data_IF_254989968482
#
_entry.id   IF_254989968482
#
_cell.length_a   1.000
_cell.length_b   1.000
_cell.length_c   1.000
_cell.angle_alpha   90.00
_cell.angle_beta   90.00
_cell.angle_gamma   90.00
#
_symmetry.space_group_name_H-M   'P 1'
#
loop_
_entity.id
_entity.type
_entity.pdbx_description
1 polymer ?
#
# COMPACT_ATOMS: atom_id res chain seq x y z
N UNK A 1 61.57 53.71 0.96
CA UNK A 1 62.23 53.29 2.34
C UNK A 1 63.98 53.46 2.74
N UNK A 2 64.46 54.27 3.26
CA UNK A 2 65.52 54.65 3.50
C UNK A 2 66.34 55.39 2.29
N UNK A 3 66.89 56.25 2.44
CA UNK A 3 67.23 57.48 3.62
C UNK A 3 69.41 57.58 3.18
N UNK A 4 69.90 58.66 3.63
CA UNK A 4 71.27 59.26 3.53
C UNK A 4 71.35 60.16 2.89
N UNK A 5 71.24 61.48 2.33
CA UNK A 5 71.70 62.57 3.54
C UNK A 5 73.08 62.96 3.83
N UNK A 6 72.99 64.21 4.03
CA UNK A 6 75.20 64.85 4.35
C UNK A 6 75.62 64.85 3.29
N UNK A 7 76.72 65.82 2.95
CA UNK A 7 76.49 67.35 3.68
C UNK A 7 77.52 68.39 2.76
N UNK A 8 77.18 69.68 3.13
CA UNK A 8 76.74 71.11 3.48
C UNK A 8 78.31 71.47 3.19
N UNK A 9 78.21 72.75 4.10
CA UNK A 9 79.16 73.41 4.88
C UNK A 9 80.45 74.44 3.25
N UNK A 10 80.85 75.62 3.62
CA UNK A 10 80.03 76.97 4.13
C UNK A 10 80.61 78.48 3.76
N UNK A 11 80.25 79.19 3.30
CA UNK A 11 80.63 80.79 3.91
C UNK A 11 81.77 81.59 4.16
N UNK A 12 82.29 82.15 3.51
CA UNK A 12 83.00 83.37 3.31
C UNK A 12 84.25 83.32 4.09
N UNK A 13 85.01 84.65 4.47
CA UNK A 13 85.03 85.87 3.92
C UNK A 13 86.23 86.92 3.30
N UNK A 14 85.87 88.38 2.59
CA UNK A 14 86.72 89.32 2.51
C UNK A 14 88.22 89.36 3.15
N UNK A 15 89.45 89.74 2.59
CA UNK A 15 90.36 91.22 2.83
C UNK A 15 90.86 91.66 1.99
N UNK A 16 90.90 93.06 1.55
CA UNK A 16 91.92 93.86 0.91
C UNK A 16 92.54 94.95 1.97
N UNK A 17 93.60 95.87 1.25
CA UNK A 17 95.33 95.02 1.21
C UNK A 17 96.03 95.23 2.59
N UNK A 18 97.45 95.33 2.11
CA UNK A 18 98.47 96.54 1.42
C UNK A 18 99.33 95.83 0.44
N UNK A 19 100.05 96.68 -0.30
CA UNK A 19 100.96 96.18 -0.89
C UNK A 19 102.94 95.96 -0.42
N UNK A 20 103.40 95.19 -0.81
CA UNK A 20 104.57 95.40 -0.95
C UNK A 20 105.94 94.14 -2.12
N UNK A 21 106.04 94.64 -3.08
CA UNK A 21 106.62 93.93 -4.05
C UNK A 21 107.32 92.96 -4.04
N UNK A 22 107.95 92.61 -5.57
CA UNK A 22 108.70 91.59 -5.90
C UNK A 22 107.92 90.19 -6.11
N UNK A 23 107.76 88.70 -6.96
CA UNK A 23 108.73 89.20 -8.45
C UNK A 23 108.46 88.12 -9.11
N UNK A 24 107.18 87.79 -10.09
CA UNK A 24 107.32 87.27 -11.56
C UNK A 24 107.43 85.62 -11.95
N UNK A 25 108.25 85.27 -10.58
CA UNK A 25 108.58 83.59 -10.73
C UNK A 25 107.56 82.45 -10.38
N UNK A 26 106.38 82.73 -9.63
CA UNK A 26 105.34 81.87 -9.52
C UNK A 26 104.44 81.78 -10.73
N UNK A 27 104.04 82.62 -11.35
CA UNK A 27 103.10 82.63 -12.72
C UNK A 27 103.49 81.09 -13.38
N UNK A 28 104.45 81.34 -13.86
CA UNK A 28 105.46 79.90 -14.88
C UNK A 28 104.91 78.51 -14.01
N UNK A 29 105.23 78.77 -12.83
CA UNK A 29 104.83 77.26 -12.06
C UNK A 29 103.15 76.80 -11.85
N UNK A 30 102.48 78.12 -11.43
CA UNK A 30 100.81 78.12 -11.73
C UNK A 30 100.17 77.60 -13.17
N UNK A 31 100.92 77.92 -14.31
CA UNK A 31 100.35 77.45 -15.65
C UNK A 31 100.54 76.15 -16.06
N UNK A 32 102.02 75.70 -15.49
CA UNK A 32 102.38 73.96 -15.67
C UNK A 32 101.44 73.56 -14.97
N UNK A 33 101.30 73.33 -13.28
CA UNK A 33 99.91 72.89 -12.82
C UNK A 33 98.77 72.91 -13.24
N UNK A 34 98.31 74.29 -14.28
CA UNK A 34 96.90 74.05 -14.59
C UNK A 34 97.00 72.77 -15.56
N UNK A 35 98.18 72.44 -16.94
CA UNK A 35 98.32 71.97 -17.39
C UNK A 35 98.09 70.36 -17.27
N UNK A 36 98.64 70.07 -16.31
CA UNK A 36 98.74 68.59 -15.05
C UNK A 36 97.41 68.42 -15.11
N UNK A 37 96.04 69.37 -14.28
CA UNK A 37 95.44 69.44 -13.75
C UNK A 37 94.11 69.06 -14.70
N UNK A 38 94.62 69.89 -16.23
CA UNK A 38 93.83 69.68 -17.18
C UNK A 38 93.69 68.32 -18.12
N UNK A 39 95.12 68.06 -18.08
CA UNK A 39 95.38 66.21 -18.33
C UNK A 39 95.19 65.43 -17.41
N UNK A 40 95.45 65.49 -16.02
CA UNK A 40 94.08 64.68 -15.55
C UNK A 40 92.93 64.64 -15.61
N UNK A 41 92.19 66.12 -15.65
CA UNK A 41 90.22 65.56 -15.51
C UNK A 41 90.01 65.06 -17.24
N UNK A 42 90.63 65.51 -18.07
CA UNK A 42 90.71 64.73 -19.98
C UNK A 42 91.13 63.03 -19.48
N UNK A 43 92.25 62.86 -18.56
CA UNK A 43 92.09 60.94 -18.54
C UNK A 43 91.23 60.72 -17.47
N UNK A 44 90.57 61.48 -16.83
CA UNK A 44 89.26 61.31 -15.61
C UNK A 44 88.28 61.23 -16.49
N UNK A 45 87.75 62.26 -17.07
CA UNK A 45 86.75 61.95 -18.00
C UNK A 45 86.31 60.88 -19.44
N UNK A 46 87.75 60.61 -19.68
CA UNK A 46 88.11 59.30 -20.48
C UNK A 46 87.74 57.78 -19.75
N UNK A 47 88.28 58.24 -18.36
CA UNK A 47 87.62 56.75 -17.85
C UNK A 47 86.30 56.80 -17.75
N UNK A 48 85.91 57.74 -16.92
CA UNK A 48 84.49 58.13 -16.85
C UNK A 48 83.62 57.63 -17.97
N UNK A 49 83.77 58.19 -18.88
CA UNK A 49 83.02 57.99 -20.46
C UNK A 49 82.98 56.29 -20.71
N UNK A 50 84.16 55.50 -20.75
CA UNK A 50 85.34 54.04 -20.67
C UNK A 50 84.23 53.21 -19.63
N UNK A 51 83.96 54.04 -18.30
CA UNK A 51 82.98 53.09 -17.26
C UNK A 51 81.84 53.23 -17.52
N UNK A 52 81.20 54.40 -18.35
CA UNK A 52 79.79 54.68 -18.20
C UNK A 52 79.54 53.75 -19.86
N UNK A 53 80.58 53.41 -20.79
CA UNK A 53 79.96 53.04 -21.92
C UNK A 53 80.15 51.77 -21.35
N UNK A 54 80.51 51.06 -21.07
CA UNK A 54 80.97 49.57 -20.48
C UNK A 54 79.37 49.17 -19.34
N UNK A 55 78.90 49.71 -18.05
CA UNK A 55 77.52 49.67 -17.69
C UNK A 55 76.63 50.17 -18.56
N UNK A 56 76.29 50.70 -19.46
CA UNK A 56 75.57 51.03 -20.63
C UNK A 56 75.12 49.76 -21.45
N UNK A 57 76.56 49.09 -21.89
CA UNK A 57 76.37 47.67 -22.31
C UNK A 57 75.91 46.81 -21.63
N UNK A 58 76.39 46.57 -20.29
CA UNK A 58 75.97 45.74 -18.99
C UNK A 58 74.35 45.80 -19.00
N UNK A 59 73.94 46.84 -18.98
CA UNK A 59 72.44 47.33 -18.87
C UNK A 59 71.77 46.89 -20.08
N UNK A 60 72.50 47.25 -21.22
CA UNK A 60 71.90 46.94 -22.31
C UNK A 60 71.40 45.16 -22.71
N UNK A 61 72.82 44.12 -22.16
CA UNK A 61 72.56 42.94 -22.52
C UNK A 61 71.70 42.51 -21.38
N UNK A 62 71.62 42.90 -19.58
CA UNK A 62 70.78 42.62 -18.94
C UNK A 62 69.13 43.44 -19.10
N UNK A 63 68.98 44.03 -20.05
CA UNK A 63 67.57 44.61 -20.85
C UNK A 63 67.17 43.49 -21.44
N UNK A 64 67.98 42.98 -22.67
CA UNK A 64 67.64 42.01 -23.89
C UNK A 64 67.59 40.61 -23.22
N UNK A 65 68.75 40.53 -21.80
CA UNK A 65 68.39 39.02 -21.68
C UNK A 65 66.55 38.92 -20.60
N UNK A 66 66.59 40.05 -20.12
CA UNK A 66 64.94 39.92 -19.07
C UNK A 66 64.02 40.15 -20.24
N UNK A 67 64.07 40.94 -21.34
CA UNK A 67 62.97 41.02 -22.22
C UNK A 67 62.84 39.93 -23.30
N UNK A 68 64.00 38.76 -23.06
CA UNK A 68 63.53 37.79 -23.91
C UNK A 68 62.96 36.43 -23.06
N UNK A 69 63.55 36.21 -21.56
CA UNK A 69 62.80 35.97 -20.54
C UNK A 69 61.41 36.37 -20.45
N UNK A 70 60.96 37.52 -20.74
CA UNK A 70 59.28 37.97 -20.17
C UNK A 70 58.62 37.17 -21.52
N UNK A 71 58.95 37.40 -22.85
CA UNK A 71 58.54 36.72 -23.79
C UNK A 71 58.65 34.94 -24.01
N UNK A 72 59.85 34.46 -23.52
CA UNK A 72 59.37 33.17 -22.49
C UNK A 72 58.41 32.71 -21.70
N UNK A 73 57.97 34.00 -20.48
CA UNK A 73 57.28 33.38 -19.67
C UNK A 73 55.80 33.83 -20.32
N UNK A 74 55.86 34.79 -20.45
CA UNK A 74 54.63 35.14 -22.19
C UNK A 74 53.85 34.08 -22.47
N UNK A 75 54.83 32.91 -23.69
CA UNK A 75 54.41 31.94 -24.02
C UNK A 75 54.30 30.74 -23.07
N UNK A 76 54.73 30.39 -22.40
CA UNK A 76 54.71 29.43 -21.20
C UNK A 76 53.09 29.54 -21.12
N UNK A 77 52.94 30.66 -19.84
CA UNK A 77 51.90 30.82 -19.48
C UNK A 77 50.44 31.00 -20.97
N UNK A 78 50.91 31.15 -21.52
CA UNK A 78 49.61 31.48 -23.09
C UNK A 78 49.88 29.86 -23.15
N UNK A 79 50.84 29.10 -23.89
CA UNK A 79 50.52 27.48 -23.65
C UNK A 79 49.59 27.17 -22.53
N UNK A 80 49.93 27.00 -21.30
CA UNK A 80 49.53 26.48 -20.02
C UNK A 80 47.93 26.54 -20.08
N UNK A 81 47.50 27.96 -20.25
CA UNK A 81 46.42 28.37 -20.70
C UNK A 81 45.23 28.06 -21.98
N UNK A 82 46.29 27.70 -22.63
CA UNK A 82 45.36 26.56 -23.54
C UNK A 82 45.47 25.21 -22.90
N UNK A 83 46.32 24.77 -23.00
CA UNK A 83 46.22 23.14 -22.00
C UNK A 83 44.81 23.30 -20.66
N UNK A 84 44.53 24.21 -20.39
CA UNK A 84 43.58 24.28 -19.03
C UNK A 84 42.36 24.64 -19.63
N UNK A 85 42.13 25.05 -20.77
CA UNK A 85 40.97 25.23 -21.59
C UNK A 85 41.10 23.68 -22.54
N UNK A 86 41.58 23.36 -23.09
CA UNK A 86 41.39 21.70 -23.32
C UNK A 86 40.56 20.82 -22.67
N UNK A 87 41.68 20.91 -21.69
CA UNK A 87 41.07 19.95 -20.36
C UNK A 87 39.98 20.23 -19.59
N UNK A 88 39.46 21.36 -19.43
CA UNK A 88 38.18 21.96 -19.21
C UNK A 88 36.87 20.98 -20.63
N UNK A 89 36.93 21.51 -21.48
CA UNK A 89 36.38 20.88 -22.55
C UNK A 89 36.09 19.55 -22.81
N UNK A 90 37.51 18.72 -22.29
CA UNK A 90 37.68 17.08 -22.02
C UNK A 90 36.48 16.54 -21.00
N UNK A 91 36.65 17.22 -19.80
CA UNK A 91 35.85 17.03 -18.63
C UNK A 91 34.32 17.14 -19.32
N UNK A 92 34.43 18.27 -19.49
CA UNK A 92 32.80 19.06 -20.75
C UNK A 92 32.04 17.81 -20.97
N UNK A 93 32.67 17.55 -21.78
CA UNK A 93 32.60 16.64 -22.64
C UNK A 93 32.12 15.06 -22.19
N UNK A 94 33.27 14.85 -21.05
CA UNK A 94 32.86 13.34 -20.61
C UNK A 94 31.82 13.42 -19.64
N UNK A 95 31.36 15.03 -18.99
CA UNK A 95 30.21 14.99 -17.98
C UNK A 95 28.79 15.03 -18.74
N UNK A 96 28.82 15.81 -20.01
CA UNK A 96 27.49 15.48 -21.09
C UNK A 96 27.54 13.58 -21.57
N UNK A 97 28.27 13.13 -21.65
CA UNK A 97 28.37 11.85 -22.15
C UNK A 97 27.94 11.00 -20.90
N UNK A 98 28.12 11.49 -19.72
CA UNK A 98 28.26 10.11 -18.43
C UNK A 98 26.69 10.80 -18.01
N UNK A 99 25.76 12.01 -18.11
CA UNK A 99 24.96 12.59 -18.19
C UNK A 99 23.99 11.73 -19.04
N UNK A 100 23.98 11.52 -20.17
CA UNK A 100 23.22 10.93 -21.47
C UNK A 100 23.17 9.10 -21.44
N UNK A 101 24.19 8.85 -20.52
CA UNK A 101 24.63 7.36 -20.38
C UNK A 101 23.45 7.33 -18.92
N UNK A 102 23.31 7.51 -18.29
CA UNK A 102 22.68 8.05 -16.77
C UNK A 102 20.93 8.07 -17.16
N UNK A 103 20.99 8.71 -17.99
CA UNK A 103 19.23 9.20 -18.83
C UNK A 103 19.06 8.05 -19.31
N UNK A 104 19.72 7.11 -20.45
CA UNK A 104 19.44 6.38 -20.95
C UNK A 104 19.30 4.40 -19.85
N UNK A 105 19.85 5.15 -19.08
CA UNK A 105 19.88 3.44 -17.89
C UNK A 105 18.40 4.02 -17.44
N UNK A 106 18.30 5.14 -16.87
CA UNK A 106 16.98 5.30 -16.22
C UNK A 106 15.90 4.82 -17.10
N UNK A 107 15.73 5.14 -18.40
CA UNK A 107 14.96 4.33 -19.43
C UNK A 107 14.53 2.85 -19.49
N UNK A 108 15.72 2.30 -19.11
CA UNK A 108 16.02 0.80 -19.43
C UNK A 108 15.71 -0.16 -18.40
N UNK A 109 15.86 1.11 -17.01
CA UNK A 109 15.47 0.07 -15.84
C UNK A 109 14.10 0.00 -15.55
N UNK A 110 13.74 -1.40 -14.61
CA UNK A 110 12.57 -1.27 -14.30
C UNK A 110 12.03 -0.26 -13.32
N UNK A 111 11.51 0.65 -13.62
CA UNK A 111 10.58 1.17 -12.88
C UNK A 111 9.69 0.81 -12.12
N UNK A 112 9.67 1.49 -10.42
CA UNK A 112 8.24 1.39 -9.90
C UNK A 112 7.15 1.04 -10.42
N UNK A 113 6.75 2.16 -11.18
CA UNK A 113 5.38 2.06 -12.19
C UNK A 113 5.41 1.05 -13.35
N UNK A 114 6.58 0.66 -14.09
CA UNK A 114 6.74 -0.51 -15.02
C UNK A 114 6.12 -1.38 -14.39
N UNK A 115 6.43 -1.94 -12.73
CA UNK A 115 6.49 -3.30 -11.45
C UNK A 115 5.40 -3.09 -11.50
N UNK A 116 4.44 -1.98 -11.05
CA UNK A 116 3.26 -1.90 -10.79
C UNK A 116 2.42 -2.55 -12.10
N UNK A 117 2.47 -1.86 -12.93
CA UNK A 117 1.87 -2.48 -14.03
C UNK A 117 2.28 -3.78 -14.77
N UNK A 118 3.31 -4.06 -14.67
CA UNK A 118 3.44 -5.53 -14.86
C UNK A 118 2.55 -6.50 -13.57
N UNK A 119 2.73 -6.57 -12.57
CA UNK A 119 1.61 -7.10 -11.31
C UNK A 119 0.45 -6.73 -11.78
N UNK A 120 -0.45 -5.67 -12.22
CA UNK A 120 -1.28 -5.47 -12.74
C UNK A 120 -1.80 -6.14 -13.61
N UNK A 121 -1.00 -6.28 -14.68
CA UNK A 121 -1.53 -7.53 -15.88
C UNK A 121 -1.32 -8.80 -15.22
N UNK A 122 -0.22 -8.95 -14.71
CA UNK A 122 -0.34 -10.47 -13.97
C UNK A 122 -0.89 -11.32 -12.90
N UNK A 123 -1.80 -9.93 -12.51
CA UNK A 123 -2.91 -10.28 -11.29
C UNK A 123 -4.26 -10.52 -12.48
N UNK A 124 -4.51 -9.61 -13.66
CA UNK A 124 -5.34 -9.84 -14.69
C UNK A 124 -5.69 -11.00 -15.49
N UNK A 125 -4.03 -11.75 -16.12
CA UNK A 125 -4.28 -12.35 -17.24
C UNK A 125 -3.92 -13.84 -16.37
N UNK A 126 -3.34 -14.16 -15.09
CA UNK A 126 -3.07 -15.50 -15.03
C UNK A 126 -3.72 -15.21 -13.37
N UNK A 127 -3.60 -14.43 -12.50
CA UNK A 127 -4.27 -14.66 -10.80
C UNK A 127 -5.45 -14.72 -10.77
N UNK A 128 -6.58 -13.80 -11.67
CA UNK A 128 -7.52 -13.59 -11.54
C UNK A 128 -8.67 -15.30 -12.21
N UNK A 129 -8.03 -15.44 -13.59
CA UNK A 129 -8.55 -16.56 -14.41
C UNK A 129 -8.24 -17.99 -13.55
N UNK A 130 -7.23 -18.05 -12.96
CA UNK A 130 -6.68 -19.17 -11.73
C UNK A 130 -7.34 -19.38 -10.46
N UNK A 131 -7.91 -18.20 -10.19
CA UNK A 131 -9.01 -18.15 -9.07
C UNK A 131 -10.29 -18.26 -9.35
N UNK A 132 -10.70 -18.01 -10.63
CA UNK A 132 -11.80 -18.02 -11.07
C UNK A 132 -12.23 -19.96 -11.69
N UNK A 133 -10.93 -20.51 -12.39
CA UNK A 133 -10.95 -21.99 -12.38
C UNK A 133 -11.03 -22.95 -11.44
N UNK A 134 -10.49 -22.13 -10.20
CA UNK A 134 -10.34 -23.07 -9.17
C UNK A 134 -11.63 -22.95 -7.76
N UNK A 135 -12.50 -21.91 -7.92
CA UNK A 135 -13.68 -21.55 -7.64
C UNK A 135 -14.84 -22.06 -8.36
N UNK A 136 -14.60 -22.51 -9.91
CA UNK A 136 -15.42 -23.26 -10.72
C UNK A 136 -15.77 -25.01 -10.48
N UNK A 137 -14.39 -25.50 -9.85
CA UNK A 137 -14.04 -26.55 -9.88
C UNK A 137 -14.41 -27.29 -8.23
N UNK A 138 -14.15 -26.19 -7.23
CA UNK A 138 -14.82 -26.44 -5.94
C UNK A 138 -16.37 -26.30 -5.95
N UNK A 139 -17.26 -25.74 -6.84
CA UNK A 139 -18.32 -25.94 -7.16
C UNK A 139 -19.21 -27.23 -7.59
N UNK A 140 -18.26 -27.72 -8.31
CA UNK A 140 -18.54 -28.51 -9.31
C UNK A 140 -18.22 -29.87 -8.54
N UNK A 141 -17.24 -30.08 -7.39
CA UNK A 141 -17.14 -30.62 -6.77
C UNK A 141 -18.54 -30.96 -5.66
N UNK A 142 -18.55 -30.05 -5.33
CA UNK A 142 -19.74 -29.98 -3.87
C UNK A 142 -21.11 -30.10 -5.22
N UNK A 143 -21.48 -29.92 -6.04
CA UNK A 143 -22.46 -30.36 -6.82
C UNK A 143 -22.26 -31.92 -7.13
N UNK A 144 -21.32 -32.11 -7.31
CA UNK A 144 -21.12 -34.36 -7.76
C UNK A 144 -21.33 -34.43 -6.24
N UNK A 145 -20.65 -34.24 -4.84
CA UNK A 145 -20.74 -34.73 -3.87
C UNK A 145 -22.31 -34.23 -3.44
N UNK A 146 -23.16 -33.25 -3.59
CA UNK A 146 -24.53 -33.05 -3.09
C UNK A 146 -25.67 -34.48 -3.86
N UNK A 147 -25.24 -34.53 -5.26
CA UNK A 147 -25.95 -35.53 -6.06
C UNK A 147 -25.52 -36.89 -5.54
N UNK A 148 -23.98 -37.19 -5.69
CA UNK A 148 -23.54 -38.34 -5.13
C UNK A 148 -23.98 -38.78 -3.31
N UNK A 149 -24.33 -38.01 -2.94
CA UNK A 149 -25.42 -38.18 -1.41
C UNK A 149 -26.16 -38.40 -1.86
N UNK A 150 -27.42 -37.68 -2.82
CA UNK A 150 -28.70 -37.96 -2.93
C UNK A 150 -28.93 -39.65 -3.43
N UNK A 151 -28.13 -39.82 -4.54
CA UNK A 151 -28.44 -41.12 -5.02
C UNK A 151 -28.09 -42.50 -3.67
N UNK A 152 -27.06 -42.23 -3.35
CA UNK A 152 -26.66 -42.73 -2.33
C UNK A 152 -27.92 -43.33 -1.31
N UNK A 153 -28.72 -42.25 -0.86
CA UNK A 153 -29.96 -42.20 -0.14
C UNK A 153 -30.73 -42.81 -0.41
N UNK A 154 -31.53 -42.28 -2.27
CA UNK A 154 -32.26 -42.81 -3.02
C UNK A 154 -32.34 -44.57 -3.06
N UNK A 155 -31.08 -44.82 -3.49
CA UNK A 155 -30.23 -46.14 -3.76
C UNK A 155 -30.83 -46.85 -2.15
N UNK A 156 -30.31 -46.57 -1.01
CA UNK A 156 -30.47 -46.93 0.80
C UNK A 156 -31.99 -47.51 0.94
N UNK A 157 -32.89 -46.17 0.13
CA UNK A 157 -34.13 -45.81 0.14
C UNK A 157 -34.63 -47.35 -0.80
N UNK A 158 -34.49 -47.41 -1.54
CA UNK A 158 -34.95 -48.69 -3.10
C UNK A 158 -34.54 -49.79 -2.50
N UNK A 159 -33.56 -50.19 -1.93
CA UNK A 159 -33.13 -51.17 -1.65
C UNK A 159 -33.97 -51.54 -0.20
N UNK A 160 -34.37 -50.88 0.65
CA UNK A 160 -35.35 -50.97 1.99
C UNK A 160 -36.96 -51.56 1.39
N UNK A 161 -37.05 -50.83 0.31
CA UNK A 161 -38.47 -51.01 0.18
C UNK A 161 -38.35 -52.35 -0.67
N UNK A 162 -37.24 -52.48 -1.38
CA UNK A 162 -37.46 -53.94 -2.24
C UNK A 162 -37.32 -55.43 -1.41
N UNK A 163 -36.23 -55.11 -0.35
CA UNK A 163 -35.89 -56.14 0.57
C UNK A 163 -37.50 -56.13 1.45
N UNK A 164 -38.31 -55.17 1.95
CA UNK A 164 -39.35 -55.13 2.35
C UNK A 164 -40.91 -55.80 1.77
N UNK A 165 -40.94 -55.59 0.55
CA UNK A 165 -41.64 -56.35 -0.45
C UNK A 165 -41.54 -57.43 -0.50
N UNK A 166 -40.31 -58.04 -0.79
CA UNK A 166 -40.06 -59.64 -1.05
C UNK A 166 -40.33 -60.35 0.88
N UNK A 167 -40.04 -59.54 1.63
CA UNK A 167 -40.40 -60.01 2.84
C UNK A 167 -42.19 -60.26 3.61
N UNK A 168 -42.93 -59.29 2.94
CA UNK A 168 -43.96 -59.56 2.33
C UNK A 168 -44.64 -60.69 1.49
N UNK A 169 -44.50 -60.84 0.38
CA UNK A 169 -44.46 -61.53 -0.45
C UNK A 169 -44.35 -62.67 0.24
N UNK A 170 -43.48 -63.25 0.86
CA UNK A 170 -42.96 -64.12 1.49
C UNK A 170 -43.76 -64.54 2.40
N UNK A 171 -44.68 -63.80 3.23
CA UNK A 171 -45.03 -64.11 4.21
C UNK A 171 -46.64 -64.21 3.59
N UNK A 172 -47.32 -63.73 2.97
CA UNK A 172 -48.19 -63.90 2.03
C UNK A 172 -48.58 -65.29 1.61
N UNK A 173 -47.59 -65.88 1.11
CA UNK A 173 -47.30 -67.01 0.04
C UNK A 173 -47.28 -68.19 1.19
N UNK A 174 -46.10 -68.19 2.09
CA UNK A 174 -46.57 -68.99 3.19
C UNK A 174 -47.74 -68.94 4.13
N UNK A 175 -48.47 -67.79 4.21
CA UNK A 175 -49.97 -67.95 4.84
C UNK A 175 -50.88 -67.89 3.85
N UNK A 176 -50.67 -68.35 2.83
CA UNK A 176 -51.49 -68.70 1.74
C UNK A 176 -51.46 -70.50 1.93
N UNK A 177 -50.10 -71.10 1.71
CA UNK A 177 -49.86 -72.30 1.73
C UNK A 177 -50.22 -73.10 3.38
N UNK A 178 -49.93 -72.06 4.15
CA UNK A 178 -50.77 -73.10 5.57
C UNK A 178 -52.49 -73.18 5.49
N UNK A 179 -53.33 -71.93 4.99
CA UNK A 179 -54.37 -71.99 4.84
C UNK A 179 -55.21 -73.10 4.01
N UNK A 180 -54.64 -73.48 2.65
CA UNK A 180 -54.30 -73.98 2.30
C UNK A 180 -54.60 -76.08 2.50
N UNK A 181 -53.07 -75.99 3.52
CA UNK A 181 -52.67 -77.19 3.94
C UNK A 181 -53.88 -77.36 5.38
N UNK A 182 -54.60 -76.73 5.72
CA UNK A 182 -55.13 -76.10 6.78
C UNK A 182 -56.69 -76.80 6.18
N UNK A 183 -56.83 -76.53 4.90
CA UNK A 183 -58.47 -76.69 4.77
C UNK A 183 -58.69 -78.71 3.89
N UNK A 184 -57.09 -78.76 3.25
CA UNK A 184 -56.83 -79.86 2.80
C UNK A 184 -57.10 -81.22 4.23
N UNK A 185 -56.59 -81.03 5.47
CA UNK A 185 -56.49 -81.34 6.45
C UNK A 185 -58.08 -81.57 7.22
N UNK A 186 -58.83 -80.41 6.98
CA UNK A 186 -60.22 -80.65 7.60
C UNK A 186 -61.40 -81.21 6.16
N UNK A 187 -61.01 -81.14 5.10
CA UNK A 187 -61.80 -82.16 4.11
C UNK A 187 -61.39 -83.72 4.18
N UNK A 188 -59.91 -83.75 4.42
CA UNK A 188 -59.63 -85.27 4.74
C UNK A 188 -60.58 -85.93 5.71
N UNK A 189 -60.89 -84.98 7.00
CA UNK A 189 -61.30 -85.60 8.05
C UNK A 189 -62.68 -85.43 8.18
N UNK A 190 -63.27 -84.91 6.89
CA UNK A 190 -64.96 -84.85 6.73
C UNK A 190 -65.08 -86.09 5.84
N UNK A 191 -64.16 -86.13 4.97
CA UNK A 191 -64.10 -87.23 4.36
C UNK A 191 -64.01 -88.71 4.99
N UNK A 192 -63.52 -88.71 5.93
CA UNK A 192 -63.34 -89.88 6.75
C UNK A 192 -64.11 -89.72 7.90
N UNK A 193 -64.80 -89.01 8.45
CA UNK A 193 -65.93 -88.67 9.21
C UNK A 193 -67.57 -89.41 8.11
N UNK A 194 -67.21 -89.21 7.06
CA UNK A 194 -68.61 -89.10 6.15
C UNK A 194 -68.67 -90.85 5.56
N UNK A 195 -67.08 -91.48 5.91
CA UNK A 195 -67.22 -92.70 5.42
C UNK A 195 -67.48 -93.91 6.41
N UNK A 196 -67.21 -93.39 8.15
CA UNK A 196 -67.36 -93.76 9.16
C UNK A 196 -68.83 -93.23 9.63
N UNK A 197 -69.29 -92.66 9.15
CA UNK A 197 -71.04 -92.39 8.88
C UNK A 197 -71.74 -93.17 8.53
N UNK A 198 -71.85 -93.54 6.66
CA UNK A 198 -71.88 -94.11 6.35
C UNK A 198 -71.79 -95.62 6.40
N UNK A 199 -70.90 -96.05 7.39
CA UNK A 199 -70.27 -97.53 7.99
C UNK A 199 -71.42 -98.10 9.26
N UNK A 200 -71.76 -97.13 9.61
CA UNK A 200 -72.42 -96.96 11.18
C UNK A 200 -74.34 -96.35 11.48
N UNK A 201 -75.06 -96.92 9.85
CA UNK A 201 -76.25 -96.97 9.77
C UNK A 201 -76.71 -98.54 10.02
N UNK A 202 -77.45 -98.34 11.38
CA UNK A 202 -77.71 -99.45 12.08
C UNK A 202 -79.46 -99.16 12.55
N UNK A 203 -80.67 -99.35 11.74
CA UNK A 203 -81.57 -98.76 12.20
C UNK A 203 -82.18 -98.58 13.72
N UNK A 204 -82.61 -99.45 14.83
CA UNK A 204 -83.37 -99.57 15.80
C UNK A 204 -83.19 -98.85 16.92
N UNK A 205 -81.69 -98.59 16.83
CA UNK A 205 -80.70 -97.24 17.98
C UNK A 205 -81.58 -95.67 18.11
N UNK A 206 -82.10 -95.29 16.89
CA UNK A 206 -82.72 -93.94 16.66
C UNK A 206 -83.07 -93.21 17.90
N UNK A 207 -84.32 -93.83 18.45
CA UNK A 207 -85.14 -93.67 19.17
C UNK A 207 -84.35 -92.95 20.78
N UNK A 208 -83.29 -93.59 21.34
CA UNK A 208 -82.86 -93.22 22.37
C UNK A 208 -81.85 -92.52 22.12
N UNK A 209 -81.13 -92.73 20.62
CA UNK A 209 -79.92 -91.24 20.36
C UNK A 209 -80.59 -89.81 19.71
N UNK A 210 -81.61 -89.77 19.33
CA UNK A 210 -82.12 -88.64 19.05
C UNK A 210 -82.78 -88.58 21.00
N UNK A 211 -83.54 -88.79 21.43
CA UNK A 211 -83.63 -88.20 22.81
C UNK A 211 -82.16 -87.77 23.53
N UNK A 212 -81.02 -88.68 23.61
CA UNK A 212 -80.09 -87.47 23.84
C UNK A 212 -79.13 -86.97 22.82
N UNK A 213 -79.35 -86.56 21.91
CA UNK A 213 -79.34 -85.59 20.74
C UNK A 213 -79.80 -84.36 21.03
N UNK A 214 -81.28 -84.72 21.91
CA UNK A 214 -82.17 -83.03 21.52
C UNK A 214 -81.76 -82.34 22.91
N UNK A 215 -81.02 -83.40 23.97
CA UNK A 215 -80.53 -82.83 25.48
C UNK A 215 -79.21 -82.04 24.82
N UNK A 216 -78.51 -82.65 24.08
CA UNK A 216 -77.16 -82.30 23.29
C UNK A 216 -77.49 -81.14 22.70
N UNK A 217 -78.48 -81.19 22.29
CA UNK A 217 -78.76 -80.04 21.03
C UNK A 217 -79.22 -78.68 21.69
N UNK A 218 -79.95 -78.76 22.89
CA UNK A 218 -80.44 -77.66 23.85
C UNK A 218 -79.00 -77.07 24.27
N UNK A 219 -78.19 -77.81 25.01
CA UNK A 219 -76.63 -77.67 25.81
C UNK A 219 -75.84 -76.69 24.68
N UNK A 220 -75.71 -77.50 23.38
CA UNK A 220 -74.93 -76.79 22.45
C UNK A 220 -75.69 -75.33 22.01
N UNK A 221 -77.00 -75.29 21.87
CA UNK A 221 -78.08 -74.13 21.25
C UNK A 221 -77.93 -72.84 22.63
N UNK A 222 -77.27 -73.15 23.72
CA UNK A 222 -76.91 -72.34 24.67
C UNK A 222 -76.07 -71.87 24.85
N UNK A 223 -74.54 -73.23 24.47
CA UNK A 223 -73.33 -72.63 24.45
C UNK A 223 -73.15 -71.79 22.90
N UNK A 224 -74.04 -71.73 21.86
CA UNK A 224 -73.73 -71.51 20.36
C UNK A 224 -74.47 -69.53 20.88
N UNK A 225 -75.36 -69.48 21.49
CA UNK A 225 -75.73 -68.41 22.68
C UNK A 225 -74.67 -67.27 23.00
N UNK A 226 -74.11 -68.08 23.89
CA UNK A 226 -73.04 -67.55 24.79
C UNK A 226 -71.83 -67.25 23.84
N UNK A 227 -71.70 -67.86 22.91
CA UNK A 227 -70.65 -67.33 21.71
C UNK A 227 -70.96 -66.54 21.15
N UNK A 228 -71.93 -66.63 20.56
CA UNK A 228 -73.03 -65.59 19.90
C UNK A 228 -72.57 -63.81 20.55
N UNK A 229 -72.86 -64.06 22.17
CA UNK A 229 -73.06 -62.71 22.67
C UNK A 229 -71.26 -62.56 23.01
N UNK A 230 -70.48 -63.53 22.84
CA UNK A 230 -69.06 -62.90 23.11
C UNK A 230 -68.03 -62.40 21.61
N UNK A 231 -68.64 -62.94 20.55
CA UNK A 231 -68.61 -62.41 19.28
C UNK A 231 -69.29 -61.23 18.86
N UNK A 232 -70.48 -60.86 19.79
CA UNK A 232 -70.84 -59.28 19.40
C UNK A 232 -69.94 -58.62 20.51
N UNK A 233 -69.45 -58.65 21.39
CA UNK A 233 -68.57 -57.63 22.23
C UNK A 233 -67.08 -57.90 21.81
N UNK A 234 -66.54 -59.02 20.93
CA UNK A 234 -65.22 -58.91 20.53
C UNK A 234 -65.07 -57.45 19.41
N UNK A 235 -66.59 -58.05 18.92
CA UNK A 235 -66.28 -56.71 17.20
C UNK A 235 -66.71 -55.67 17.67
N UNK A 236 -68.09 -55.17 19.37
CA UNK A 236 -67.65 -53.69 19.61
C UNK A 236 -66.87 -53.37 19.99
N UNK A 237 -65.93 -54.01 20.84
CA UNK A 237 -64.35 -53.91 21.24
C UNK A 237 -63.36 -53.65 20.17
N UNK A 238 -63.44 -54.19 19.44
CA UNK A 238 -62.62 -53.89 17.95
C UNK A 238 -63.13 -52.87 17.08
N UNK A 239 -64.52 -52.42 17.15
CA UNK A 239 -64.83 -51.11 16.88
C UNK A 239 -64.33 -49.82 17.39
N UNK A 240 -64.41 -49.77 18.99
CA UNK A 240 -64.43 -48.79 19.52
C UNK A 240 -62.27 -48.70 19.44
N UNK A 241 -61.57 -49.83 19.85
CA UNK A 241 -60.35 -49.72 19.24
C UNK A 241 -59.84 -49.44 17.85
N UNK A 242 -60.85 -49.26 16.84
CA UNK A 242 -60.50 -48.92 15.55
C UNK A 242 -60.78 -47.62 15.61
N UNK A 243 -62.31 -47.17 16.11
CA UNK A 243 -62.26 -45.68 16.41
C UNK A 243 -61.25 -44.85 17.20
N UNK A 244 -60.70 -45.28 18.16
CA UNK A 244 -59.26 -44.96 19.21
C UNK A 244 -58.64 -44.65 17.75
N UNK A 245 -58.11 -45.59 17.29
CA UNK A 245 -57.24 -45.34 16.19
C UNK A 245 -56.76 -44.65 15.52
N UNK A 246 -57.98 -44.68 14.71
CA UNK A 246 -58.79 -43.62 13.74
C UNK A 246 -58.54 -41.83 14.08
N UNK A 247 -58.92 -42.02 15.23
CA UNK A 247 -59.15 -40.32 15.77
C UNK A 247 -57.60 -40.33 16.72
N UNK A 248 -56.68 -40.53 17.12
CA UNK A 248 -55.57 -40.44 17.23
C UNK A 248 -54.74 -40.38 16.06
N UNK A 249 -54.84 -40.99 14.44
CA UNK A 249 -54.43 -40.77 13.37
C UNK A 249 -54.46 -39.29 13.20
N UNK A 250 -55.85 -39.25 13.15
CA UNK A 250 -56.23 -37.45 13.09
C UNK A 250 -55.86 -36.27 13.05
N UNK A 251 -55.66 -36.78 14.95
CA UNK A 251 -55.20 -35.46 15.44
C UNK A 251 -53.39 -35.02 15.09
N UNK A 252 -52.90 -36.55 14.76
CA UNK A 252 -51.15 -36.84 14.71
C UNK A 252 -51.17 -36.08 13.25
N UNK A 253 -51.68 -36.61 12.19
CA UNK A 253 -51.93 -35.26 11.06
C UNK A 253 -52.62 -33.67 11.21
N UNK A 254 -53.12 -33.62 12.03
CA UNK A 254 -53.44 -31.96 12.16
C UNK A 254 -52.03 -31.87 13.07
N UNK A 255 -51.61 -32.30 13.48
CA UNK A 255 -50.66 -31.35 14.42
C UNK A 255 -49.02 -31.87 12.91
N UNK A 256 -49.09 -32.62 12.92
CA UNK A 256 -48.00 -32.49 11.31
C UNK A 256 -48.43 -31.37 10.46
N UNK A 257 -49.40 -31.14 10.40
CA UNK A 257 -50.08 -30.07 9.32
C UNK A 257 -49.41 -29.01 9.66
N UNK A 258 -50.17 -28.81 11.32
CA UNK A 258 -49.82 -27.42 11.96
C UNK A 258 -48.07 -26.87 11.85
N UNK A 259 -47.38 -27.75 12.27
CA UNK A 259 -45.99 -27.93 12.23
C UNK A 259 -45.18 -27.76 11.26
N UNK A 260 -45.70 -28.32 9.68
CA UNK A 260 -45.41 -27.69 8.57
C UNK A 260 -45.46 -26.17 8.24
N UNK A 261 -46.62 -26.02 8.78
CA UNK A 261 -47.26 -24.87 8.39
C UNK A 261 -46.07 -23.55 8.99
N UNK A 262 -46.45 -23.95 10.63
CA UNK A 262 -44.63 -23.03 11.45
C UNK A 262 -43.74 -23.07 10.83
N UNK A 263 -43.36 -24.34 10.59
CA UNK A 263 -41.53 -24.11 9.79
C UNK A 263 -42.26 -23.44 8.57
N UNK A 264 -42.78 -23.65 7.54
CA UNK A 264 -42.65 -22.57 6.66
C UNK A 264 -42.78 -21.17 6.89
N UNK A 265 -43.28 -20.49 7.65
CA UNK A 265 -43.47 -19.50 8.10
C UNK A 265 -42.66 -18.69 8.76
N UNK A 266 -41.49 -19.31 9.87
CA UNK A 266 -40.07 -19.66 10.50
C UNK A 266 -39.25 -19.05 9.09
N UNK A 267 -39.31 -20.14 8.31
CA UNK A 267 -37.96 -20.10 6.85
C UNK A 267 -38.55 -18.50 6.34
N UNK A 268 -39.97 -18.01 6.07
CA UNK A 268 -40.28 -16.93 5.22
C UNK A 268 -39.50 -15.82 5.92
N UNK A 269 -39.85 -15.88 7.76
CA UNK A 269 -39.27 -14.66 8.36
C UNK A 269 -37.52 -14.79 8.40
N UNK A 270 -37.41 -15.68 8.92
CA UNK A 270 -36.00 -15.90 8.18
C UNK A 270 -35.22 -15.40 7.24
N UNK A 271 -35.71 -15.28 5.99
CA UNK A 271 -35.33 -15.01 4.52
C UNK A 271 -35.59 -13.35 4.84
N UNK A 272 -36.90 -12.99 5.45
CA UNK A 272 -37.15 -11.53 5.43
C UNK A 272 -35.87 -10.71 6.19
N UNK A 273 -34.97 -11.58 7.50
CA UNK A 273 -34.94 -11.15 8.44
C UNK A 273 -33.00 -10.97 7.77
N UNK A 274 -32.81 -11.91 6.82
CA UNK A 274 -31.40 -11.91 6.29
C UNK A 274 -31.94 -10.71 5.05
N UNK A 275 -32.58 -10.47 4.18
CA UNK A 275 -32.73 -9.62 3.53
C UNK A 275 -32.81 -8.06 4.12
N UNK A 276 -32.84 -8.14 4.99
CA UNK A 276 -33.06 -6.91 5.94
C UNK A 276 -31.70 -6.69 6.67
N UNK A 277 -31.11 -7.39 6.57
CA UNK A 277 -29.37 -7.54 7.22
C UNK A 277 -28.66 -7.49 6.37
N UNK A 278 -28.61 -7.89 4.66
CA UNK A 278 -27.73 -7.81 3.89
C UNK A 278 -28.00 -5.99 3.54
N UNK A 279 -28.98 -5.65 3.40
CA UNK A 279 -29.70 -4.14 3.34
C UNK A 279 -28.74 -3.36 4.31
N UNK A 280 -29.00 -3.27 6.06
CA UNK A 280 -28.52 -2.57 7.19
C UNK A 280 -26.57 -2.58 6.63
N UNK A 281 -26.19 -3.79 6.33
CA UNK A 281 -24.65 -3.85 5.77
C UNK A 281 -24.42 -2.96 4.41
N UNK A 282 -24.99 -2.64 3.76
CA UNK A 282 -25.11 -2.32 2.74
C UNK A 282 -24.95 -0.65 2.91
N UNK A 283 -25.81 -0.20 3.83
CA UNK A 283 -26.10 1.51 3.90
C UNK A 283 -24.92 1.61 5.08
N UNK A 284 -24.37 0.65 5.77
CA UNK A 284 -23.76 1.16 6.99
C UNK A 284 -21.92 0.71 6.48
N UNK A 285 -22.02 0.07 5.25
CA UNK A 285 -20.76 0.04 4.24
C UNK A 285 -20.14 1.30 3.40
N UNK A 286 -21.47 2.19 2.83
CA UNK A 286 -21.70 2.88 2.18
C UNK A 286 -21.69 4.62 3.39
N UNK A 287 -22.23 4.41 4.49
CA UNK A 287 -21.99 5.53 5.54
C UNK A 287 -20.44 5.49 6.04
N UNK A 288 -19.47 3.97 6.28
CA UNK A 288 -17.92 4.15 6.19
C UNK A 288 -17.66 4.82 5.49
N UNK A 289 -17.54 4.54 3.61
CA UNK A 289 -16.99 5.29 2.29
C UNK A 289 -17.32 6.61 2.55
N UNK A 290 -18.50 7.24 2.84
CA UNK A 290 -18.67 8.51 3.31
C UNK A 290 -18.20 9.34 4.33
N UNK A 291 -18.03 8.06 5.46
CA UNK A 291 -17.05 8.89 6.70
C UNK A 291 -15.52 8.85 6.04
N UNK A 292 -15.09 7.83 5.44
CA UNK A 292 -13.86 7.95 4.78
C UNK A 292 -13.26 9.42 4.07
N UNK A 293 -14.12 9.38 3.18
CA UNK A 293 -14.21 10.69 2.56
C UNK A 293 -14.23 11.81 2.81
N UNK A 294 -15.11 11.89 4.04
CA UNK A 294 -15.41 13.34 5.04
C UNK A 294 -13.78 14.01 5.67
N UNK A 295 -13.47 12.23 6.72
CA UNK A 295 -12.04 12.35 7.13
C UNK A 295 -11.21 13.11 6.32
N UNK A 296 -10.93 12.28 4.81
CA UNK A 296 -9.74 12.84 4.24
C UNK A 296 -10.08 14.37 4.11
N UNK A 297 -11.25 15.15 3.80
CA UNK A 297 -11.40 16.60 3.41
C UNK A 297 -10.91 16.90 4.55
N UNK A 298 -11.15 16.68 5.60
CA UNK A 298 -10.91 17.38 7.10
C UNK A 298 -9.02 17.46 7.66
N UNK A 299 -8.61 16.61 7.24
CA UNK A 299 -7.32 16.30 6.90
C UNK A 299 -6.26 17.13 6.10
N UNK A 300 -7.51 17.55 5.18
CA UNK A 300 -6.90 19.02 3.83
C UNK A 300 -7.02 20.12 3.86
N UNK A 301 -8.16 20.45 4.86
CA UNK A 301 -8.66 21.55 5.28
C UNK A 301 -8.11 22.00 6.05
N UNK A 302 -7.12 20.97 7.20
CA UNK A 302 -6.68 21.77 8.51
C UNK A 302 -4.91 21.36 8.21
N UNK A 303 -4.46 20.63 7.10
CA UNK A 303 -3.30 21.64 6.54
C UNK A 303 -3.21 22.75 5.99
N UNK A 304 -4.40 22.99 4.99
CA UNK A 304 -4.46 24.52 4.46
C UNK A 304 -4.58 25.44 5.42
N UNK A 305 -5.49 25.13 6.72
CA UNK A 305 -5.66 26.06 7.88
C UNK A 305 -4.39 25.81 8.42
N UNK A 306 -3.35 25.46 8.75
CA UNK A 306 -1.90 25.03 9.41
C UNK A 306 -0.93 26.16 8.11
N UNK A 307 -1.08 25.76 7.36
CA UNK A 307 -0.59 26.62 5.96
C UNK A 307 -0.93 28.06 6.03
N UNK A 308 -1.51 28.39 6.03
CA UNK A 308 -2.59 29.94 6.59
C UNK A 308 -2.11 30.15 7.49
N UNK A 309 -2.28 29.81 8.81
CA UNK A 309 -1.67 30.12 10.01
C UNK A 309 -0.38 30.58 10.13
N UNK A 310 0.73 29.59 9.46
CA UNK A 310 2.07 29.83 9.29
C UNK A 310 2.34 31.42 8.37
N UNK A 311 1.62 30.83 7.06
CA UNK A 311 2.20 32.42 6.46
C UNK A 311 1.57 33.85 7.19
N UNK A 312 0.45 33.42 7.49
CA UNK A 312 0.26 34.99 8.54
C UNK A 312 0.95 35.49 9.83
N UNK A 313 1.12 34.32 10.65
CA UNK A 313 2.37 34.81 11.64
C UNK A 313 3.90 35.06 10.53
N UNK A 314 4.12 34.69 9.61
CA UNK A 314 5.46 35.19 8.64
C UNK A 314 5.20 36.50 8.33
N UNK A 315 3.73 37.00 7.77
CA UNK A 315 3.63 38.03 7.31
C UNK A 315 3.53 39.37 8.39
N UNK A 316 3.27 38.69 9.73
CA UNK A 316 2.96 39.68 10.94
C UNK A 316 4.19 39.94 11.32
N UNK A 317 5.08 38.93 11.17
CA UNK A 317 6.82 39.07 11.56
C UNK A 317 7.23 39.87 10.86
N UNK A 318 7.51 40.33 9.67
CA UNK A 318 7.80 40.48 8.08
C UNK A 318 7.79 42.14 8.23
N UNK A 319 6.03 42.29 9.08
CA UNK A 319 5.85 43.87 9.20
C UNK A 319 5.78 44.64 9.91
N UNK A 320 6.20 43.87 11.04
CA UNK A 320 6.80 44.00 12.69
C UNK A 320 8.44 44.96 12.36
N UNK A 321 8.88 44.05 11.34
CA UNK A 321 10.35 44.21 11.36
C UNK A 321 10.86 45.35 10.20
N UNK A 322 9.29 45.66 9.16
CA UNK A 322 9.75 46.79 8.18
C UNK A 322 8.39 48.39 8.99
N UNK A 323 7.93 47.97 9.85
CA UNK A 323 7.73 49.01 10.67
C UNK A 323 9.06 49.35 11.39
N UNK A 324 9.58 48.23 12.47
CA UNK A 324 11.01 48.98 13.04
C UNK A 324 12.05 49.80 12.37
N UNK A 325 11.70 49.33 10.77
CA UNK A 325 12.64 49.51 9.99
C UNK A 325 13.05 51.20 9.64
N UNK A 326 11.43 51.30 9.25
CA UNK A 326 10.90 52.66 8.89
C UNK A 326 10.74 53.72 9.99
N UNK A 327 10.89 52.97 11.11
CA UNK A 327 10.44 54.08 12.58
C UNK A 327 11.80 54.24 12.73
N UNK A 328 13.20 53.74 12.57
CA UNK A 328 14.79 53.96 12.52
C UNK A 328 15.12 55.05 11.27
N UNK A 329 14.66 54.82 10.41
CA UNK A 329 15.11 55.60 9.30
C UNK A 329 14.27 57.06 9.63
N UNK A 330 12.96 57.14 9.79
CA UNK A 330 12.61 58.15 10.19
C UNK A 330 12.70 58.85 11.15
N UNK A 331 13.71 58.19 12.26
CA UNK A 331 14.26 58.63 13.78
C UNK A 331 15.56 58.97 12.93
N UNK A 332 16.34 58.49 11.66
CA UNK A 332 17.58 59.19 11.85
C UNK A 332 17.45 60.67 10.32
N UNK A 333 16.62 60.10 9.84
CA UNK A 333 16.08 61.61 8.92
C UNK A 333 15.58 62.48 9.84
N UNK A 334 14.88 62.36 10.96
CA UNK A 334 14.74 63.49 11.59
C UNK A 334 16.16 63.91 12.46
N UNK A 335 16.52 63.05 12.66
CA UNK A 335 17.99 63.90 13.52
C UNK A 335 19.29 64.30 12.93
N UNK A 336 19.39 64.16 11.38
CA UNK A 336 19.56 64.85 10.13
C UNK A 336 18.98 66.13 9.76
N UNK A 337 17.83 66.22 9.46
CA UNK A 337 17.18 67.58 9.74
C UNK A 337 16.96 68.67 10.97
N UNK A 338 17.38 67.50 12.26
CA UNK A 338 17.81 68.27 13.41
C UNK A 338 19.04 68.81 13.23
N UNK A 339 20.10 68.20 12.54
CA UNK A 339 21.52 68.27 12.41
C UNK A 339 22.01 69.81 11.47
N UNK A 340 21.11 69.38 10.00
CA UNK A 340 20.90 70.55 8.78
C UNK A 340 20.58 71.62 9.49
N UNK A 341 19.07 72.16 10.25
CA UNK A 341 19.27 73.13 10.93
C UNK A 341 19.78 73.44 12.08
N UNK A 342 20.49 72.86 12.59
CA UNK A 342 21.10 73.79 13.69
C UNK A 342 22.05 74.54 12.96
N UNK A 343 22.62 73.55 12.10
CA UNK A 343 24.42 73.81 10.81
C UNK A 343 23.52 75.73 10.58
N UNK A 344 22.82 75.42 9.81
CA UNK A 344 21.54 76.28 9.39
C UNK A 344 21.93 77.74 10.11
N UNK A 345 21.55 77.44 11.31
CA UNK A 345 21.19 78.67 12.50
C UNK A 345 22.60 78.59 13.34
N UNK A 346 23.68 78.48 13.23
CA UNK A 346 24.83 78.38 13.58
C UNK A 346 25.74 79.38 12.43
N UNK A 347 25.23 79.06 11.30
CA UNK A 347 25.89 79.93 9.99
C UNK A 347 24.77 81.00 9.85
N UNK A 348 23.73 81.39 10.27
CA UNK A 348 22.97 82.72 10.37
C UNK A 348 23.35 83.04 11.93
N UNK A 349 23.50 82.61 12.81
CA UNK A 349 23.93 83.35 13.86
C UNK A 349 25.62 83.77 13.76
N UNK A 350 26.81 83.41 12.80
CA UNK A 350 27.66 83.42 12.72
C UNK A 350 27.93 84.76 11.49
N UNK A 351 26.97 85.14 10.71
CA UNK A 351 27.17 86.05 10.17
C UNK A 351 26.17 87.36 10.29
N UNK A 352 26.78 87.69 11.71
CA UNK A 352 25.63 89.00 12.25
C UNK A 352 27.13 89.67 13.01
#
# INVERSE_FOLDING_TARGET
MVNCSLINMDTFPTIFPPGGDSGVTNSQSEFQKMLIDERLRCAHHKTNYQTLKAEHTRLQDEYIKSRHELKRLLNEKQTDQEKFQLLLEELRGELVEKTKDLEEMKLQVLTPQKLELLQAQIQQELETPMRERFRNLDEEVEKYRTEYNKLRYEHTFLKSEFEHQKEEFARILEEEKIKYESEIASLEKDKEELLNQLLKVDPPGESKRTELLARENVHLCQKLKGLEAEVAELRAEKENSGAQVENAQRIQVRQLAEMQATVRSLEAEKQSAKLQAERLEKELQSSSEQNTVLISKLHKAEREINTLTSKVEELKHSNKLEITDIKLEAARAKSELERERNKIQSELDGNI
#
